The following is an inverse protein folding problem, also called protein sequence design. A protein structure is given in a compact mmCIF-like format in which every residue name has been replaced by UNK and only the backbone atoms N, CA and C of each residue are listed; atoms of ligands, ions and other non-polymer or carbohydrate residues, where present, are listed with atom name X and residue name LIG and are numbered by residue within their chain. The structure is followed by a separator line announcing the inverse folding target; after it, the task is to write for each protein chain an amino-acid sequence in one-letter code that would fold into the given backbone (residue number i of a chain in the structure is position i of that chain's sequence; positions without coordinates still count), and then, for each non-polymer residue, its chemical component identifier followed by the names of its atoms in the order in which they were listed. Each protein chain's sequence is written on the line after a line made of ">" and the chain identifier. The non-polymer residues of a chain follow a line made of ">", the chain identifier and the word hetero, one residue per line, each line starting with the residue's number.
data_IF_857232274449
#
_entry.id   IF_857232274449
#
_cell.length_a   1.000
_cell.length_b   1.000
_cell.length_c   1.000
_cell.angle_alpha   90.00
_cell.angle_beta   90.00
_cell.angle_gamma   90.00
#
_symmetry.space_group_name_H-M   'P 1'
#
loop_
_entity.id
_entity.type
_entity.pdbx_description
1 polymer ?
#
# COMPACT_ATOMS: atom_id res chain seq x y z
N UNK A 1 7.46 -16.73 -2.96
CA UNK A 1 7.80 -15.06 -3.56
C UNK A 1 8.15 -14.07 -2.75
N UNK A 2 8.89 -13.24 -2.64
CA UNK A 2 8.61 -11.88 -1.65
C UNK A 2 9.35 -11.00 -1.90
N UNK A 3 8.73 -9.76 -1.59
CA UNK A 3 8.85 -8.39 -1.53
C UNK A 3 9.60 -7.77 -0.42
N UNK A 4 10.91 -7.02 -0.71
CA UNK A 4 11.48 -6.14 0.34
C UNK A 4 10.93 -5.12 0.23
N UNK A 5 10.31 -4.63 1.80
CA UNK A 5 10.48 -3.79 1.65
C UNK A 5 11.10 -2.37 2.73
N UNK A 6 12.53 -2.00 2.24
CA UNK A 6 13.33 -1.51 2.84
C UNK A 6 13.68 -0.09 3.41
N UNK A 7 12.97 0.68 2.18
CA UNK A 7 12.57 2.47 2.54
C UNK A 7 11.07 2.86 2.16
N UNK A 8 10.96 4.47 2.66
CA UNK A 8 9.68 4.66 1.51
C UNK A 8 10.29 6.05 1.21
N UNK A 9 9.57 6.96 0.29
CA UNK A 9 9.57 7.68 -0.39
C UNK A 9 8.67 8.67 0.30
N UNK A 10 9.06 9.92 0.88
CA UNK A 10 8.36 11.15 2.10
C UNK A 10 8.70 12.24 1.25
N UNK A 11 8.14 13.81 1.48
CA UNK A 11 8.07 14.75 1.53
C UNK A 11 8.54 15.92 2.69
N UNK A 12 9.29 16.99 2.62
CA UNK A 12 9.30 18.02 3.75
C UNK A 12 8.06 18.11 3.72
N UNK A 13 8.08 19.50 4.97
CA UNK A 13 7.11 19.60 5.37
C UNK A 13 5.90 20.83 4.31
N UNK A 14 7.03 21.51 3.72
CA UNK A 14 6.92 22.44 3.02
C UNK A 14 6.21 22.05 1.50
N UNK A 15 6.79 20.32 1.43
CA UNK A 15 6.38 19.35 0.18
C UNK A 15 7.24 19.71 -1.21
N UNK A 16 8.82 20.75 -0.83
CA UNK A 16 9.54 20.92 -1.79
C UNK A 16 10.62 20.12 -2.00
N UNK A 17 10.67 19.13 -0.65
CA UNK A 17 12.40 18.46 -0.90
C UNK A 17 11.53 17.10 -1.04
N UNK A 18 11.71 15.83 -2.05
CA UNK A 18 11.50 14.50 -1.71
C UNK A 18 12.78 13.75 -1.12
N UNK A 19 12.48 12.79 0.01
CA UNK A 19 13.67 12.26 0.53
C UNK A 19 13.07 10.55 0.63
N UNK A 20 14.48 9.76 0.88
CA UNK A 20 14.12 8.40 0.96
C UNK A 20 14.26 8.29 2.95
N UNK A 21 14.03 7.31 3.23
CA UNK A 21 13.87 7.18 4.46
C UNK A 21 13.35 5.46 4.96
N UNK A 22 14.24 4.72 6.48
CA UNK A 22 13.09 3.66 6.64
C UNK A 22 11.97 3.52 6.47
N UNK A 23 11.19 2.68 6.31
CA UNK A 23 9.81 2.91 6.98
C UNK A 23 9.17 2.83 7.83
N UNK A 24 7.83 3.37 8.31
CA UNK A 24 7.44 3.56 9.52
C UNK A 24 7.94 2.40 10.49
N UNK A 25 8.13 2.62 11.78
CA UNK A 25 8.47 2.18 12.94
C UNK A 25 10.10 2.06 12.48
N UNK A 26 11.22 2.30 11.85
CA UNK A 26 12.19 2.05 11.34
C UNK A 26 12.38 0.89 10.81
N UNK A 27 11.63 -0.20 10.60
CA UNK A 27 11.92 -2.19 10.41
C UNK A 27 11.55 -2.03 8.99
N UNK A 28 12.48 -2.75 8.50
CA UNK A 28 11.78 -3.51 6.96
C UNK A 28 11.13 -4.08 7.37
N UNK A 29 10.52 -4.99 6.19
CA UNK A 29 9.69 -6.06 5.81
C UNK A 29 9.86 -6.70 4.95
N UNK A 30 9.00 -7.80 4.82
CA UNK A 30 9.16 -8.97 3.68
C UNK A 30 7.48 -8.81 3.36
N UNK A 31 7.19 -9.21 2.49
CA UNK A 31 5.64 -8.66 1.81
C UNK A 31 5.08 -10.13 1.11
N UNK A 32 5.09 -11.41 0.99
CA UNK A 32 4.66 -12.25 0.19
C UNK A 32 4.32 -11.81 -1.27
N UNK A 33 4.32 -12.14 -2.28
CA UNK A 33 4.08 -11.97 -3.48
C UNK A 33 3.71 -12.79 -4.10
N UNK A 34 2.30 -12.98 -5.02
CA UNK A 34 1.64 -14.34 -5.67
C UNK A 34 2.09 -14.11 -6.91
N UNK A 35 2.51 -14.87 -7.67
CA UNK A 35 2.96 -15.60 -8.80
C UNK A 35 2.44 -14.43 -10.10
N UNK A 36 1.25 -14.09 -9.73
CA UNK A 36 0.61 -13.79 -11.18
C UNK A 36 0.92 -11.69 -10.64
N UNK A 37 0.30 -11.41 -9.51
CA UNK A 37 1.30 -10.22 -9.34
C UNK A 37 2.60 -9.67 -9.73
N UNK A 38 3.48 -10.92 -9.84
CA UNK A 38 4.81 -10.71 -10.35
C UNK A 38 4.67 -10.59 -11.95
N UNK A 39 3.60 -11.79 -12.42
CA UNK A 39 3.86 -11.49 -14.04
C UNK A 39 3.55 -10.16 -14.27
N UNK A 40 2.57 -9.26 -13.92
CA UNK A 40 1.58 -7.91 -14.28
C UNK A 40 3.20 -7.41 -13.96
N UNK A 41 4.06 -7.02 -12.81
CA UNK A 41 4.97 -6.82 -12.50
C UNK A 41 5.96 -6.57 -13.47
N UNK A 42 6.11 -7.49 -14.47
CA UNK A 42 7.27 -7.60 -15.32
C UNK A 42 6.91 -6.97 -16.69
N UNK A 43 5.61 -7.37 -17.07
CA UNK A 43 4.80 -6.57 -17.87
C UNK A 43 4.86 -5.54 -18.11
N UNK A 44 4.38 -5.12 -17.09
CA UNK A 44 4.49 -3.39 -16.78
C UNK A 44 6.09 -2.78 -16.67
N UNK A 45 6.89 -3.47 -15.94
CA UNK A 45 8.39 -2.92 -16.40
C UNK A 45 8.91 -2.77 -17.43
N UNK A 46 8.71 -3.77 -18.24
CA UNK A 46 8.90 -3.58 -19.76
C UNK A 46 8.20 -2.82 -20.63
N UNK A 47 6.84 -2.21 -20.56
CA UNK A 47 6.24 -0.88 -20.79
C UNK A 47 6.79 -0.09 -20.43
N UNK A 48 6.90 0.19 -19.23
CA UNK A 48 7.77 1.29 -18.52
C UNK A 48 8.69 1.48 -17.92
N UNK A 49 10.28 1.36 -18.49
CA UNK A 49 11.33 1.11 -18.08
C UNK A 49 11.58 2.26 -16.83
N UNK A 50 11.72 1.47 -15.64
CA UNK A 50 12.42 2.50 -14.44
C UNK A 50 13.24 2.67 -14.53
N UNK A 51 12.99 4.15 -13.21
CA UNK A 51 13.96 5.54 -14.13
C UNK A 51 14.78 5.60 -12.34
N UNK A 52 16.09 5.45 -12.86
CA UNK A 52 17.19 5.69 -11.73
C UNK A 52 16.76 7.33 -11.36
N UNK A 53 17.08 7.38 -9.74
CA UNK A 53 16.63 8.50 -9.14
C UNK A 53 17.73 8.32 -7.45
N UNK A 54 18.74 9.80 -7.40
CA UNK A 54 19.36 9.89 -6.28
C UNK A 54 18.62 10.92 -5.40
N UNK A 55 18.30 10.52 -4.04
CA UNK A 55 17.46 11.49 -3.29
C UNK A 55 18.00 11.58 -1.76
N UNK A 56 18.03 12.34 -1.30
CA UNK A 56 18.15 12.50 0.47
C UNK A 56 17.78 11.41 1.09
N UNK A 57 18.80 10.60 1.83
CA UNK A 57 18.57 10.09 3.06
C UNK A 57 18.38 10.74 4.37
N UNK A 58 17.03 10.42 5.12
CA UNK A 58 16.90 10.83 6.32
C UNK A 58 16.56 9.79 7.18
N UNK A 59 17.49 10.02 8.51
CA UNK A 59 17.32 9.04 9.64
C UNK A 59 18.53 8.36 9.59
N UNK A 60 17.82 7.12 10.77
CA UNK A 60 19.44 5.93 10.56
C UNK A 60 18.87 5.03 9.16
N UNK A 61 20.16 4.44 8.90
CA UNK A 61 20.18 3.20 7.96
C UNK A 61 20.96 3.91 6.87
N UNK A 62 20.69 3.12 5.76
CA UNK A 62 21.53 3.30 4.36
C UNK A 62 22.84 2.97 4.70
N UNK A 63 23.10 2.59 5.14
CA UNK A 63 24.97 2.26 5.48
C UNK A 63 25.61 3.65 5.72
N UNK A 64 24.95 5.02 6.47
CA UNK A 64 25.37 5.50 6.54
C UNK A 64 25.39 7.01 5.22
N UNK A 65 24.97 6.50 4.46
CA UNK A 65 25.22 7.72 3.41
C UNK A 65 24.12 8.71 3.12
N UNK A 66 24.44 9.63 3.02
CA UNK A 66 23.79 10.60 2.71
C UNK A 66 22.94 10.61 1.48
N UNK A 67 22.90 10.03 0.78
CA UNK A 67 22.00 9.93 -0.18
C UNK A 67 21.63 8.24 -0.57
N UNK A 68 20.79 7.64 -1.26
CA UNK A 68 19.86 6.50 -2.00
C UNK A 68 19.67 6.99 -3.04
N UNK A 69 20.52 6.04 -4.40
CA UNK A 69 20.24 5.92 -5.52
C UNK A 69 19.33 4.66 -5.89
N UNK A 70 18.29 5.12 -5.96
CA UNK A 70 17.00 3.88 -6.80
C UNK A 70 15.93 3.63 -8.15
N UNK A 71 15.98 2.67 -8.22
CA UNK A 71 15.03 2.55 -9.72
C UNK A 71 13.75 2.70 -9.07
N UNK A 72 13.32 3.76 -9.88
CA UNK A 72 11.45 4.06 -9.72
C UNK A 72 10.79 2.91 -10.63
N UNK A 73 9.91 2.27 -9.85
CA UNK A 73 9.05 1.44 -11.03
C UNK A 73 7.69 2.38 -11.50
N UNK A 74 7.07 3.13 -10.44
CA UNK A 74 6.75 4.23 -10.98
C UNK A 74 6.37 5.38 -10.76
N UNK A 75 6.45 6.02 -11.82
CA UNK A 75 6.91 7.39 -12.02
C UNK A 75 5.46 8.68 -12.49
N UNK A 76 6.09 9.24 -12.56
CA UNK A 76 4.88 10.47 -13.55
C UNK A 76 5.35 10.64 -14.72
N UNK A 77 4.01 10.94 -15.72
CA UNK A 77 4.78 11.36 -17.37
C UNK A 77 6.15 11.80 -16.94
N UNK A 78 6.77 13.03 -16.47
CA UNK A 78 7.84 13.30 -16.46
C UNK A 78 8.60 12.23 -16.04
N UNK A 79 8.64 11.14 -16.10
CA UNK A 79 9.68 10.44 -15.37
C UNK A 79 10.41 10.37 -13.67
N UNK A 80 9.57 11.07 -13.22
CA UNK A 80 9.80 11.18 -11.94
C UNK A 80 9.30 10.61 -10.87
N UNK A 81 9.45 11.17 -9.36
CA UNK A 81 9.17 10.36 -8.07
C UNK A 81 7.59 11.33 -8.09
N UNK A 82 6.49 10.43 -7.67
CA UNK A 82 5.06 10.66 -7.76
C UNK A 82 5.35 11.33 -6.53
N UNK A 83 4.42 12.85 -6.52
CA UNK A 83 3.98 13.36 -4.90
C UNK A 83 2.67 12.58 -5.08
N UNK A 84 2.19 12.66 -3.87
CA UNK A 84 0.39 11.56 -3.14
C UNK A 84 -0.35 12.91 -3.09
N UNK A 85 -0.19 13.88 -3.24
CA UNK A 85 -1.14 15.22 -3.25
C UNK A 85 -1.51 15.55 -4.48
N UNK A 86 -0.42 15.73 -5.87
CA UNK A 86 -0.70 16.09 -7.11
C UNK A 86 -1.51 14.49 -7.69
N UNK A 87 -1.25 13.01 -7.34
CA UNK A 87 -1.58 12.06 -7.61
C UNK A 87 -3.16 11.46 -7.53
N UNK A 88 -3.23 12.05 -6.11
CA UNK A 88 -4.50 12.07 -6.08
C UNK A 88 -4.97 13.56 -6.42
N UNK A 89 -4.89 14.43 -6.58
CA UNK A 89 -5.53 15.61 -7.44
C UNK A 89 -5.78 15.48 -9.08
N UNK A 90 -4.96 14.55 -9.29
CA UNK A 90 -4.80 14.34 -11.01
C UNK A 90 -4.77 13.43 -11.66
N UNK A 91 -4.81 12.32 -11.24
CA UNK A 91 -5.13 10.41 -11.27
C UNK A 91 -6.21 9.74 -10.69
N UNK A 92 -6.22 10.03 -9.38
CA UNK A 92 -7.23 9.28 -8.59
C UNK A 92 -8.59 10.26 -8.76
N UNK A 93 -9.02 11.57 -8.49
CA UNK A 93 -10.09 12.39 -8.84
C UNK A 93 -10.83 11.90 -10.37
N UNK A 94 -9.75 12.25 -10.99
CA UNK A 94 -10.12 11.74 -12.87
C UNK A 94 -10.83 10.24 -12.31
N UNK A 95 -10.35 9.48 -12.11
CA UNK A 95 -10.46 7.93 -12.07
C UNK A 95 -11.48 7.72 -11.36
N UNK A 96 -11.47 8.34 -10.20
CA UNK A 96 -13.27 8.07 -9.46
C UNK A 96 -14.17 8.74 -10.18
N UNK A 97 -14.14 9.91 -10.77
CA UNK A 97 -15.59 10.50 -11.47
C UNK A 97 -15.91 9.96 -12.50
N UNK A 98 -14.98 9.55 -13.23
CA UNK A 98 -14.77 8.10 -14.36
C UNK A 98 -15.58 6.87 -14.47
N UNK A 99 -15.74 6.80 -13.51
CA UNK A 99 -16.30 5.24 -12.33
C UNK A 99 -17.61 5.27 -11.55
N UNK A 100 -17.44 7.02 -12.11
CA UNK A 100 -18.95 7.31 -11.11
C UNK A 100 -19.32 7.25 -9.55
N UNK A 101 -18.15 7.28 -9.27
CA UNK A 101 -17.91 7.73 -7.50
C UNK A 101 -17.87 8.62 -6.88
N UNK A 102 -17.75 9.93 -7.43
CA UNK A 102 -17.84 11.42 -7.31
C UNK A 102 -18.21 11.68 -8.26
N UNK A 103 -18.70 12.92 -7.99
CA UNK A 103 -19.09 13.83 -9.16
C UNK A 103 -17.93 14.68 -10.39
N UNK A 104 -18.34 14.40 -11.48
CA UNK A 104 -17.55 14.90 -12.12
C UNK A 104 -17.27 16.39 -12.29
N UNK A 105 -16.05 16.88 -12.45
CA UNK A 105 -15.54 17.68 -11.99
C UNK A 105 -16.58 18.97 -12.90
N UNK A 106 -17.00 20.56 -12.44
CA UNK A 106 -17.36 20.94 -13.74
C UNK A 106 -16.42 21.42 -14.44
N UNK A 107 -17.06 21.80 -15.73
CA UNK A 107 -16.05 21.84 -17.06
C UNK A 107 -15.82 23.53 -16.92
N UNK A 108 -16.60 24.46 -16.03
CA UNK A 108 -16.12 25.90 -15.91
C UNK A 108 -14.81 25.99 -14.54
N UNK A 109 -14.33 25.05 -14.40
CA UNK A 109 -13.60 24.84 -12.98
C UNK A 109 -12.41 24.40 -13.02
N UNK A 110 -11.23 24.98 -12.88
CA UNK A 110 -10.05 24.37 -12.64
C UNK A 110 -9.66 23.69 -11.53
N UNK A 111 -10.48 23.76 -10.24
CA UNK A 111 -10.18 23.53 -9.28
C UNK A 111 -11.31 22.80 -8.31
N UNK A 112 -11.35 22.43 -7.32
CA UNK A 112 -12.77 21.64 -6.86
C UNK A 112 -13.40 20.62 -6.71
N UNK A 113 -12.70 19.60 -6.72
CA UNK A 113 -13.25 18.52 -7.21
C UNK A 113 -14.09 17.98 -5.44
N UNK A 114 -15.06 17.62 -5.69
CA UNK A 114 -16.16 16.52 -4.94
C UNK A 114 -14.89 16.15 -3.56
N UNK A 115 -15.34 16.77 -2.77
CA UNK A 115 -14.32 16.30 -0.76
C UNK A 115 -14.49 14.55 -0.94
N UNK A 116 -13.21 13.66 -1.19
CA UNK A 116 -13.16 12.39 -1.43
C UNK A 116 -11.87 11.95 -0.52
N UNK A 117 -11.79 12.81 0.15
CA UNK A 117 -10.56 11.85 1.26
C UNK A 117 -10.58 10.27 1.84
N UNK A 118 -11.35 9.91 2.24
CA UNK A 118 -11.91 8.58 2.18
C UNK A 118 -11.41 7.63 1.22
N UNK A 119 -11.54 8.51 -0.33
CA UNK A 119 -11.32 7.35 -1.29
C UNK A 119 -9.93 7.43 -2.15
N UNK A 120 -9.19 8.39 -1.45
CA UNK A 120 -7.78 8.56 -2.07
C UNK A 120 -6.48 7.39 -1.77
N UNK A 121 -5.51 7.11 -2.23
CA UNK A 121 -4.79 6.38 -2.67
C UNK A 121 -4.53 5.54 -1.49
N UNK A 122 -4.55 5.78 0.12
CA UNK A 122 -4.73 5.17 0.92
C UNK A 122 -5.77 4.17 1.13
N UNK A 123 -6.68 4.30 0.15
CA UNK A 123 -8.17 3.19 0.39
C UNK A 123 -7.24 1.47 -0.42
N UNK A 124 -6.21 1.73 -1.40
CA UNK A 124 -5.90 0.63 -1.68
C UNK A 124 -5.11 -0.11 -1.24
N UNK A 125 -4.87 0.30 0.34
CA UNK A 125 -4.21 -0.16 1.48
C UNK A 125 -5.26 -0.89 2.09
N UNK A 126 -6.43 -0.35 2.51
CA UNK A 126 -7.34 -0.78 2.65
C UNK A 126 -7.90 -2.22 1.84
N UNK A 127 -8.33 -1.76 0.83
CA UNK A 127 -8.32 -3.36 -0.35
C UNK A 127 -7.94 -4.59 0.01
N UNK A 128 -5.99 -4.03 -0.01
CA UNK A 128 -5.33 -4.79 -0.01
C UNK A 128 -5.82 -5.98 1.57
N UNK A 129 -5.89 -4.94 2.70
CA UNK A 129 -6.02 -5.81 4.03
C UNK A 129 -7.39 -6.63 4.19
N UNK A 130 -8.70 -6.06 3.09
CA UNK A 130 -9.87 -6.35 3.24
C UNK A 130 -10.04 -7.86 2.08
N UNK A 131 -9.19 -7.51 1.08
CA UNK A 131 -9.23 -8.86 0.41
C UNK A 131 -8.41 -10.19 1.43
N UNK A 132 -7.24 -9.87 1.76
CA UNK A 132 -6.84 -10.71 2.37
C UNK A 132 -7.41 -11.35 3.78
N UNK A 133 -8.08 -10.22 4.07
CA UNK A 133 -8.47 -10.74 5.51
C UNK A 133 -10.13 -11.77 5.23
N UNK A 134 -11.10 -11.30 3.89
CA UNK A 134 -12.09 -12.09 3.83
C UNK A 134 -11.67 -13.45 2.95
N UNK A 135 -10.52 -13.98 2.45
CA UNK A 135 -9.50 -14.95 2.55
C UNK A 135 -9.36 -15.74 3.51
N UNK A 136 -9.17 -15.39 4.93
CA UNK A 136 -9.47 -15.76 6.16
C UNK A 136 -7.75 -15.75 6.19
N UNK A 137 -6.75 -14.81 6.24
CA UNK A 137 -5.44 -15.22 6.08
C UNK A 137 -4.99 -14.34 7.20
N UNK A 138 -3.95 -14.89 8.31
CA UNK A 138 -3.83 -14.38 9.59
C UNK A 138 -3.48 -13.10 9.68
N UNK A 139 -4.48 -12.63 10.83
CA UNK A 139 -4.40 -10.91 10.92
C UNK A 139 -3.06 -10.63 11.71
N UNK A 140 -2.31 -11.52 12.32
CA UNK A 140 -1.30 -11.03 12.92
C UNK A 140 0.12 -10.82 11.31
N UNK A 141 0.23 -11.93 10.78
CA UNK A 141 0.96 -12.04 8.96
C UNK A 141 0.79 -10.49 8.37
N UNK A 142 -0.98 -10.12 8.24
CA UNK A 142 -0.90 -9.55 7.76
C UNK A 142 -0.49 -8.09 7.86
N UNK A 143 -1.04 -8.06 9.66
CA UNK A 143 0.15 -6.73 10.19
C UNK A 143 0.83 -6.58 10.54
N UNK A 144 2.24 -7.96 10.19
CA UNK A 144 3.42 -7.52 9.98
C UNK A 144 3.20 -7.01 8.44
N UNK A 145 3.02 -7.92 7.51
CA UNK A 145 3.42 -7.07 5.53
C UNK A 145 3.05 -5.97 5.92
N UNK A 146 1.60 -5.10 6.26
CA UNK A 146 1.45 -4.12 6.23
C UNK A 146 2.27 -3.02 7.20
N UNK A 147 3.15 -3.67 7.90
CA UNK A 147 3.42 -2.66 9.27
C UNK A 147 2.63 -1.98 9.99
N UNK A 148 1.66 -2.31 10.40
CA UNK A 148 1.26 -1.95 11.90
C UNK A 148 2.10 -1.67 13.16
N UNK A 149 2.20 -0.76 13.94
CA UNK A 149 2.50 -0.75 14.47
C UNK A 149 2.26 -2.17 16.29
N UNK A 150 1.03 -2.57 15.80
CA UNK A 150 0.35 -3.47 16.42
C UNK A 150 -0.69 -4.00 16.03
N UNK A 151 -0.88 -5.76 16.32
CA UNK A 151 -1.78 -6.35 15.19
C UNK A 151 -3.41 -5.63 15.62
N UNK A 152 -3.34 -5.13 16.72
CA UNK A 152 -4.94 -4.36 17.21
C UNK A 152 -5.28 -3.55 16.32
N UNK A 153 -4.27 -2.51 15.70
CA UNK A 153 -4.72 -1.59 15.01
C UNK A 153 -5.18 -2.65 14.09
N UNK A 154 -4.79 -3.66 13.07
CA UNK A 154 -5.37 -4.38 12.07
C UNK A 154 -6.93 -4.94 12.47
N UNK A 155 -6.78 -5.32 13.84
CA UNK A 155 -8.12 -6.01 14.06
C UNK A 155 -9.27 -4.55 14.65
N UNK A 156 -9.16 -3.95 15.06
CA UNK A 156 -10.15 -2.64 14.98
C UNK A 156 -10.07 -2.23 13.81
N UNK A 157 -9.81 -2.48 12.74
CA UNK A 157 -9.89 -1.44 11.28
C UNK A 157 -11.06 -2.46 10.85
N UNK A 158 -10.21 -3.84 10.42
CA UNK A 158 -10.52 -4.96 9.70
C UNK A 158 -11.11 -5.94 9.62
N UNK A 159 -11.29 -6.28 10.93
CA UNK A 159 -11.42 -7.65 11.77
C UNK A 159 -13.11 -8.12 11.57
N UNK A 160 -13.76 -7.11 11.01
CA UNK A 160 -14.94 -7.13 10.33
C UNK A 160 -15.26 -8.23 9.08
N UNK A 161 -13.81 -8.35 8.43
CA UNK A 161 -13.51 -8.58 7.48
C UNK A 161 -13.71 -10.29 7.48
N UNK A 162 -12.68 -10.75 8.36
CA UNK A 162 -12.99 -11.94 8.69
C UNK A 162 -14.12 -12.78 8.49
N UNK A 163 -14.08 -14.21 7.86
CA UNK A 163 -15.27 -14.86 7.47
C UNK A 163 -15.61 -15.76 8.32
N UNK A 164 -16.61 -16.17 8.53
CA UNK A 164 -16.94 -17.24 9.17
C UNK A 164 -17.05 -17.16 10.80
N UNK A 165 -17.44 -16.41 11.45
CA UNK A 165 -17.17 -15.84 13.00
C UNK A 165 -17.90 -16.63 14.12
N UNK A 166 -17.04 -17.56 14.71
CA UNK A 166 -17.00 -19.28 15.53
C UNK A 166 -17.52 -20.46 14.50
N UNK A 167 -17.93 -20.18 13.21
CA UNK A 167 -18.16 -21.78 12.46
C UNK A 167 -16.83 -22.34 12.08
N UNK A 168 -16.00 -21.91 11.75
CA UNK A 168 -14.42 -22.49 11.71
C UNK A 168 -13.85 -23.20 13.24
N UNK A 169 -14.35 -22.47 14.14
CA UNK A 169 -13.68 -22.34 15.44
C UNK A 169 -14.34 -23.75 16.35
N UNK A 170 -15.73 -23.84 15.75
CA UNK A 170 -16.53 -25.36 16.20
C UNK A 170 -16.09 -26.48 15.39
N UNK A 171 -15.95 -26.42 13.96
CA UNK A 171 -15.44 -27.38 13.30
C UNK A 171 -14.08 -27.90 13.77
N UNK A 172 -13.37 -27.33 13.88
CA UNK A 172 -12.03 -27.58 14.16
C UNK A 172 -11.94 -28.30 15.69
N UNK A 173 -12.70 -27.82 16.70
CA UNK A 173 -12.81 -28.62 18.10
C UNK A 173 -13.49 -30.09 17.78
N UNK A 174 -14.45 -29.99 16.90
CA UNK A 174 -15.24 -31.27 16.79
C UNK A 174 -14.28 -32.45 16.06
N UNK A 175 -13.25 -31.54 14.82
CA UNK A 175 -12.50 -32.71 14.45
C UNK A 175 -11.69 -33.00 15.24
N UNK A 176 -11.00 -32.39 16.41
CA UNK A 176 -9.90 -32.75 17.35
C UNK A 176 -10.25 -33.54 18.58
N UNK A 177 -11.39 -33.40 18.77
CA UNK A 177 -12.40 -34.64 19.44
C UNK A 177 -13.02 -35.77 18.58
N UNK A 178 -13.20 -35.54 17.51
CA UNK A 178 -12.71 -36.79 17.01
C UNK A 178 -11.58 -37.46 16.55
N UNK A 179 -10.81 -37.19 16.84
CA UNK A 179 -9.17 -37.74 16.55
C UNK A 179 -8.76 -38.09 17.49
N UNK A 180 -9.46 -37.91 19.16
CA UNK A 180 -8.98 -38.92 20.27
C UNK A 180 -9.44 -39.68 20.77
N UNK A 181 -10.76 -40.24 19.88
CA UNK A 181 -11.64 -41.59 20.04
C UNK A 181 -11.17 -42.74 19.27
#
# INVERSE_FOLDING_TARGET
>A
MVMNVRRQLQWSKDGKTAYFKLPKNRKERQVPLSPDFLKRFNEYTEAFPAVTVTLPWLGPGNAGRETATVRLLVTTQWRNRIRPGSFNEKTMKPALAAAGLIAARREDESWGWEPSREMMHHRWRHTYASVQLAAGEDPVSLSHWMGHASVTITLETYAHFMPDNGMRGRTAMDAWLESES
#
